data_IF_446924138255
#
_entry.id   IF_446924138255
#
_cell.length_a   1.000
_cell.length_b   1.000
_cell.length_c   1.000
_cell.angle_alpha   90.00
_cell.angle_beta   90.00
_cell.angle_gamma   90.00
#
_symmetry.space_group_name_H-M   'P 1'
#
loop_
_entity.id
_entity.type
_entity.pdbx_description
1 polymer ?
#
# COMPACT_ATOMS: atom_id res chain seq x y z
N UNK A 1 0.87 7.80 13.62
CA UNK A 1 -0.60 8.66 12.88
C UNK A 1 -0.76 7.28 11.88
N UNK A 2 -2.09 6.93 12.19
CA UNK A 2 -2.52 5.77 11.14
C UNK A 2 -3.02 6.38 9.30
N UNK A 3 -3.17 6.08 8.54
CA UNK A 3 -3.75 6.83 7.19
C UNK A 3 -4.24 5.78 6.42
N UNK A 4 -5.43 5.33 6.26
CA UNK A 4 -5.80 4.38 4.87
C UNK A 4 -5.77 5.47 3.52
N UNK A 5 -4.89 5.31 2.47
CA UNK A 5 -4.73 5.46 1.49
C UNK A 5 -4.85 4.27 -0.02
N UNK A 6 -5.83 4.99 -0.20
CA UNK A 6 -6.38 4.46 -1.83
C UNK A 6 -5.33 4.19 -2.50
N UNK A 7 -5.01 3.60 -3.53
CA UNK A 7 -3.96 3.06 -4.52
C UNK A 7 -4.66 3.58 -6.03
N UNK A 8 -5.71 3.70 -6.17
CA UNK A 8 -6.31 3.62 -7.27
C UNK A 8 -6.63 2.37 -7.91
N UNK A 9 -6.33 1.91 -9.15
CA UNK A 9 -7.07 1.00 -9.81
C UNK A 9 -5.95 0.37 -11.10
N UNK A 10 -5.55 0.99 -11.60
CA UNK A 10 -4.57 1.26 -12.82
C UNK A 10 -2.94 0.75 -12.45
N UNK A 11 -2.09 1.54 -12.12
CA UNK A 11 -1.16 1.09 -11.81
C UNK A 11 -0.34 1.87 -10.65
N UNK A 12 0.67 1.51 -10.02
CA UNK A 12 1.67 2.16 -9.10
C UNK A 12 1.58 3.87 -9.19
N UNK A 13 1.58 4.25 -10.06
CA UNK A 13 1.43 6.48 -9.96
C UNK A 13 -0.33 6.49 -9.80
N UNK A 14 -1.37 5.28 -9.92
CA UNK A 14 -2.76 6.12 -9.69
C UNK A 14 -3.17 6.40 -8.28
N UNK A 15 -1.85 6.19 -7.52
CA UNK A 15 -2.00 7.27 -5.87
C UNK A 15 -1.78 8.67 -6.01
N UNK A 16 -3.11 8.94 -5.21
CA UNK A 16 -2.77 10.52 -4.52
C UNK A 16 -1.54 11.08 -4.63
N UNK A 17 -1.04 12.17 -4.97
CA UNK A 17 0.26 13.00 -4.48
C UNK A 17 0.18 13.10 -3.17
N UNK A 18 -0.48 13.66 -2.59
CA UNK A 18 -0.83 13.44 -0.92
C UNK A 18 -0.66 12.25 -0.47
N UNK A 19 -1.20 10.96 -0.71
CA UNK A 19 -0.90 9.53 -0.72
C UNK A 19 0.55 9.22 -0.51
N UNK A 20 1.74 9.39 -1.98
CA UNK A 20 2.53 9.40 -1.84
C UNK A 20 3.45 9.56 -0.92
N UNK A 21 3.36 11.45 -0.81
CA UNK A 21 4.21 12.02 0.17
C UNK A 21 4.09 11.30 1.82
N UNK A 22 2.55 10.84 1.81
CA UNK A 22 3.05 10.30 2.94
C UNK A 22 3.04 8.70 3.16
N UNK A 23 3.41 7.90 2.94
CA UNK A 23 4.05 6.58 2.36
C UNK A 23 5.55 6.77 2.66
N UNK A 24 6.14 8.03 1.54
CA UNK A 24 7.13 8.42 1.52
C UNK A 24 7.93 8.53 2.95
N UNK A 25 7.05 9.17 3.93
CA UNK A 25 7.27 9.83 5.25
C UNK A 25 6.78 8.76 6.32
N UNK A 26 5.85 7.92 6.39
CA UNK A 26 5.49 7.09 7.05
C UNK A 26 6.43 6.02 7.56
N UNK A 27 6.59 5.63 8.80
CA UNK A 27 7.40 4.81 9.53
C UNK A 27 7.68 3.28 9.12
N UNK A 28 6.31 2.73 8.81
CA UNK A 28 5.54 1.30 8.71
C UNK A 28 4.52 1.68 7.20
N UNK A 29 4.66 0.74 6.06
CA UNK A 29 3.69 0.79 4.81
C UNK A 29 3.25 -0.38 5.01
N UNK A 30 2.36 -0.65 5.02
CA UNK A 30 1.33 -2.00 5.16
C UNK A 30 0.54 -1.76 3.64
N UNK A 31 0.45 -3.13 2.94
CA UNK A 31 -0.52 -3.30 1.83
C UNK A 31 -1.47 -4.29 1.91
N UNK A 32 -2.68 -4.05 1.65
CA UNK A 32 -3.80 -4.65 1.61
C UNK A 32 -3.99 -5.83 0.43
N UNK A 33 -3.72 -6.71 0.45
CA UNK A 33 -4.01 -7.34 -1.18
C UNK A 33 -4.79 -9.09 -1.30
N UNK A 34 -5.65 -8.50 -0.39
CA UNK A 34 -6.44 -9.97 -0.90
C UNK A 34 -7.99 -9.14 -0.69
N UNK A 35 -8.68 -8.38 -1.14
CA UNK A 35 -9.48 -7.79 -1.24
C UNK A 35 -9.99 -7.30 -2.70
N UNK A 36 -8.95 -6.88 -3.32
CA UNK A 36 -8.99 -6.39 -4.42
C UNK A 36 -7.52 -6.93 -5.44
N UNK A 37 -7.54 -6.93 -6.82
CA UNK A 37 -6.59 -7.44 -7.99
C UNK A 37 -6.20 -6.25 -7.96
N UNK A 38 -4.63 -6.41 -7.30
CA UNK A 38 -3.32 -5.32 -7.76
C UNK A 38 -3.37 -5.54 -9.20
N UNK A 39 -2.98 -4.52 -9.74
CA UNK A 39 -2.73 -4.97 -11.19
C UNK A 39 -1.38 -4.57 -11.54
N UNK A 40 -0.35 -4.49 -10.31
CA UNK A 40 0.98 -4.66 -10.10
C UNK A 40 1.78 -5.30 -8.83
N UNK A 41 2.13 -5.68 -9.06
CA UNK A 41 2.96 -6.46 -7.76
C UNK A 41 3.78 -5.51 -6.95
N UNK A 42 3.83 -6.18 -5.41
CA UNK A 42 4.44 -5.70 -4.33
C UNK A 42 5.83 -4.77 -4.80
N UNK A 43 6.52 -5.43 -5.58
CA UNK A 43 7.93 -5.01 -5.85
C UNK A 43 8.02 -4.06 -6.45
N UNK A 44 6.81 -3.73 -7.84
CA UNK A 44 6.60 -2.12 -8.70
C UNK A 44 6.49 -1.23 -7.85
N UNK A 45 5.60 -1.47 -6.60
CA UNK A 45 5.04 -0.33 -6.18
C UNK A 45 6.14 0.34 -4.27
N UNK A 46 7.22 -0.73 -3.82
CA UNK A 46 8.21 -0.61 -3.21
C UNK A 46 9.28 0.68 -4.43
N UNK A 47 9.25 -0.42 -5.56
CA UNK A 47 10.53 0.80 -6.59
C UNK A 47 10.01 2.23 -6.98
N UNK A 48 8.52 2.32 -6.76
CA UNK A 48 8.10 3.31 -7.52
C UNK A 48 7.78 4.36 -5.96
N UNK A 49 7.45 4.08 -4.76
CA UNK A 49 7.35 4.75 -3.38
C UNK A 49 8.39 5.32 -2.60
N UNK A 50 9.70 4.52 -3.23
CA UNK A 50 11.08 4.21 -2.75
C UNK A 50 10.82 3.85 -1.02
N UNK A 51 9.97 2.71 -0.72
CA UNK A 51 9.57 2.60 0.45
C UNK A 51 9.40 1.35 0.24
N UNK A 52 9.67 0.37 1.63
CA UNK A 52 9.47 -1.18 2.03
C UNK A 52 7.93 -1.41 2.53
N UNK A 53 7.24 -2.61 1.83
CA UNK A 53 5.69 -2.61 2.07
C UNK A 53 5.89 -3.70 2.25
N UNK A 54 4.83 -4.06 3.87
CA UNK A 54 4.56 -5.17 4.16
C UNK A 54 3.38 -5.77 3.56
N UNK A 55 3.18 -6.86 3.66
CA UNK A 55 2.08 -7.15 3.52
C UNK A 55 1.34 -7.85 4.29
N UNK A 56 -0.01 -7.02 4.46
CA UNK A 56 -0.96 -7.13 5.27
C UNK A 56 -2.40 -8.32 4.32
N UNK A 57 -1.70 -9.74 5.23
CA UNK A 57 -2.76 -10.82 4.48
C UNK A 57 -4.13 -10.64 5.37
N UNK A 58 -4.98 -11.61 4.96
CA UNK A 58 -6.26 -11.46 5.38
C UNK A 58 -6.32 -11.76 6.85
N UNK A 59 -5.51 -12.54 7.39
CA UNK A 59 -4.92 -12.66 8.45
C UNK A 59 -5.10 -11.39 9.51
N UNK A 60 -4.20 -10.84 9.02
CA UNK A 60 -3.38 -9.86 9.66
C UNK A 60 -4.55 -8.73 9.68
N UNK A 61 -5.38 -8.56 8.56
CA UNK A 61 -6.21 -7.65 8.60
C UNK A 61 -8.24 -7.96 9.23
N UNK A 62 -8.52 -9.36 9.07
CA UNK A 62 -9.34 -9.42 9.53
C UNK A 62 -9.94 -10.18 10.60
N UNK A 63 -8.40 -11.21 11.26
CA UNK A 63 -8.54 -12.07 12.01
C UNK A 63 -8.44 -11.84 13.55
N UNK A 64 -7.10 -10.95 13.75
CA UNK A 64 -6.22 -10.30 14.95
C UNK A 64 -7.25 -8.69 15.23
N UNK A 65 -8.32 -9.09 16.12
CA UNK A 65 -9.13 -7.89 16.59
C UNK A 65 -8.68 -8.24 18.56
#
# INVERSE_FOLDING_TARGET
MLYLIGLGLGNAKDISVKGLEIVKNAKEVYLEAYTSILTVGKDALEEFYGREVTLADRETVEQNS
#
